data_IF_322677775349
#
_entry.id   IF_322677775349
#
_cell.length_a   1.000
_cell.length_b   1.000
_cell.length_c   1.000
_cell.angle_alpha   90.00
_cell.angle_beta   90.00
_cell.angle_gamma   90.00
#
_symmetry.space_group_name_H-M   'P 1'
#
loop_
_entity.id
_entity.type
_entity.pdbx_description
1 polymer ?
#
# COMPACT_ATOMS: atom_id res chain seq x y z
N UNK A 1 -16.50 -4.51 -32.81
CA UNK A 1 -17.11 -4.45 -31.68
C UNK A 1 -16.77 -5.03 -30.50
N UNK A 2 -16.44 -5.93 -30.42
CA UNK A 2 -16.01 -7.21 -29.08
C UNK A 2 -14.77 -6.54 -28.69
N UNK A 3 -13.85 -6.21 -29.04
CA UNK A 3 -12.45 -5.61 -28.57
C UNK A 3 -12.39 -4.43 -27.62
N UNK A 4 -13.60 -3.46 -28.32
CA UNK A 4 -14.09 -2.11 -27.01
C UNK A 4 -14.29 -2.53 -25.92
N UNK A 5 -15.30 -3.62 -25.79
CA UNK A 5 -15.90 -4.39 -24.57
C UNK A 5 -14.66 -4.86 -23.54
N UNK A 6 -13.50 -5.76 -24.59
CA UNK A 6 -12.78 -6.34 -23.90
C UNK A 6 -11.57 -5.47 -23.20
N UNK A 7 -11.31 -4.32 -23.89
CA UNK A 7 -10.60 -3.13 -23.32
C UNK A 7 -11.39 -2.91 -22.12
N UNK A 8 -12.63 -2.66 -22.10
CA UNK A 8 -13.24 -1.73 -20.77
C UNK A 8 -12.69 -2.89 -19.71
N UNK A 9 -13.34 -4.12 -19.88
CA UNK A 9 -13.49 -5.06 -19.04
C UNK A 9 -11.76 -5.26 -18.45
N UNK A 10 -10.58 -5.50 -19.31
CA UNK A 10 -9.38 -5.62 -18.89
C UNK A 10 -8.95 -4.46 -17.82
N UNK A 11 -9.41 -2.77 -18.57
CA UNK A 11 -8.82 -2.15 -17.86
C UNK A 11 -9.77 -1.35 -16.41
N UNK A 12 -11.29 -1.82 -16.25
CA UNK A 12 -11.97 -2.30 -14.99
C UNK A 12 -11.13 -3.04 -14.19
N UNK A 13 -10.49 -4.33 -14.64
CA UNK A 13 -9.46 -5.26 -13.63
C UNK A 13 -8.57 -4.99 -13.04
N UNK A 14 -7.74 -4.26 -14.11
CA UNK A 14 -6.46 -3.60 -13.46
C UNK A 14 -6.86 -2.48 -12.53
N UNK A 15 -7.50 -1.62 -12.70
CA UNK A 15 -8.14 -0.58 -11.73
C UNK A 15 -8.47 -1.27 -10.77
N UNK A 16 -9.30 -2.36 -10.45
CA UNK A 16 -9.66 -3.08 -9.67
C UNK A 16 -8.51 -3.54 -8.56
N UNK A 17 -7.74 -3.76 -9.57
CA UNK A 17 -6.56 -5.04 -8.95
C UNK A 17 -5.54 -4.05 -8.04
N UNK A 18 -5.49 -2.76 -8.72
CA UNK A 18 -4.43 -1.92 -8.47
C UNK A 18 -5.52 -1.50 -7.32
N UNK A 19 -6.19 -0.67 -7.20
CA UNK A 19 -7.15 -0.03 -6.30
C UNK A 19 -7.10 -0.85 -4.62
N UNK A 20 -7.11 -2.66 -4.94
CA UNK A 20 -6.88 -3.51 -3.66
C UNK A 20 -5.67 -3.91 -3.36
N UNK A 21 -4.71 -3.81 -4.55
CA UNK A 21 -3.13 -4.22 -4.02
C UNK A 21 -2.38 -3.16 -3.19
N UNK A 22 -2.52 -2.30 -4.05
CA UNK A 22 -1.65 -0.24 -3.95
C UNK A 22 -1.80 -0.05 -2.17
N UNK A 23 -3.20 -0.32 -1.30
CA UNK A 23 -3.20 0.14 0.17
C UNK A 23 -2.29 -0.72 1.27
N UNK A 24 -2.25 -2.00 0.42
CA UNK A 24 -1.60 -2.95 1.64
C UNK A 24 0.19 -2.56 1.62
N UNK A 25 0.71 -2.06 0.55
CA UNK A 25 2.08 -1.49 0.41
C UNK A 25 2.87 -0.60 1.33
N UNK A 26 1.55 0.27 1.65
CA UNK A 26 1.64 2.00 2.39
C UNK A 26 1.60 1.35 3.86
N UNK A 27 2.01 0.01 4.47
CA UNK A 27 1.66 -0.22 5.77
C UNK A 27 2.86 -1.04 6.28
N UNK A 28 3.94 -0.39 7.48
CA UNK A 28 5.11 -1.06 7.72
C UNK A 28 5.15 -1.65 9.31
N UNK A 29 5.59 -2.48 10.06
CA UNK A 29 5.03 -2.86 11.02
C UNK A 29 6.03 -2.23 12.17
N UNK A 30 5.66 -1.22 13.29
CA UNK A 30 6.71 -1.20 13.95
C UNK A 30 8.26 -2.01 14.92
N UNK A 31 9.30 -2.46 14.66
CA UNK A 31 10.41 -3.06 15.02
C UNK A 31 10.00 -3.04 16.65
N UNK A 32 9.88 -1.66 17.68
CA UNK A 32 9.73 -1.93 18.72
C UNK A 32 8.84 -1.97 19.41
N UNK A 33 7.62 -1.71 19.07
CA UNK A 33 6.00 -2.15 19.77
C UNK A 33 5.25 -3.13 18.68
N UNK A 34 5.70 -3.60 17.20
CA UNK A 34 4.98 -3.91 16.66
C UNK A 34 3.56 -3.28 15.69
N UNK A 35 3.22 -2.25 16.07
CA UNK A 35 1.95 -1.16 15.72
C UNK A 35 2.51 -1.42 14.47
N UNK A 36 1.42 -1.23 13.23
CA UNK A 36 1.22 -1.01 12.44
C UNK A 36 0.88 0.49 12.25
N UNK A 37 2.22 1.39 11.06
CA UNK A 37 2.16 2.51 10.92
C UNK A 37 2.11 2.72 9.90
N UNK A 38 2.25 4.19 8.75
CA UNK A 38 2.27 4.31 7.77
C UNK A 38 3.66 3.92 7.29
N UNK A 39 3.93 4.04 6.00
CA UNK A 39 5.55 3.85 5.13
C UNK A 39 5.87 4.91 5.27
N UNK A 40 5.47 6.09 5.24
CA UNK A 40 5.98 7.20 5.41
C UNK A 40 6.35 7.63 6.82
N UNK A 41 6.02 6.80 7.52
CA UNK A 41 5.89 7.22 9.05
C UNK A 41 7.34 7.20 9.44
N UNK A 42 7.73 8.27 9.78
CA UNK A 42 9.29 8.52 10.42
C UNK A 42 9.69 8.36 11.93
N UNK A 43 8.35 8.23 12.91
CA UNK A 43 8.17 7.62 14.28
C UNK A 43 7.39 7.24 14.30
N UNK A 44 7.06 5.98 15.47
CA UNK A 44 5.93 5.56 15.55
C UNK A 44 5.28 6.18 16.68
N UNK A 45 3.84 6.39 16.40
CA UNK A 45 3.16 7.03 17.02
C UNK A 45 2.53 5.70 18.62
N UNK A 46 3.08 4.75 18.77
CA UNK A 46 2.75 3.94 19.79
C UNK A 46 3.73 4.24 20.79
N UNK A 47 4.88 3.74 20.16
CA UNK A 47 6.33 4.01 21.03
C UNK A 47 7.57 4.80 21.19
N UNK A 48 7.24 5.59 20.47
CA UNK A 48 7.99 6.94 19.63
C UNK A 48 9.05 6.83 19.58
N UNK A 49 9.54 5.30 19.19
CA UNK A 49 10.42 4.76 18.39
C UNK A 49 10.72 5.36 17.12
N UNK A 50 11.94 5.97 16.52
CA UNK A 50 12.49 6.27 15.14
C UNK A 50 11.98 5.01 14.29
N UNK A 51 11.33 5.20 13.29
CA UNK A 51 11.09 3.63 12.04
C UNK A 51 12.28 4.26 11.17
N UNK A 52 13.07 3.09 10.01
CA UNK A 52 13.69 3.32 9.98
C UNK A 52 13.33 3.94 8.12
N UNK A 53 14.20 4.90 7.46
CA UNK A 53 13.68 5.13 6.09
C UNK A 53 12.99 3.77 5.55
N UNK A 54 12.27 3.80 4.52
CA UNK A 54 11.98 2.58 3.18
C UNK A 54 13.01 3.05 2.61
N UNK A 55 14.21 2.54 2.50
CA UNK A 55 15.24 2.72 1.76
C UNK A 55 14.82 1.44 0.78
N UNK A 56 14.19 1.53 -0.12
CA UNK A 56 14.13 0.79 -1.64
C UNK A 56 15.44 0.98 -2.39
#
# INVERSE_FOLDING_TARGET
MHYTGYLVVMTGIIAVVMLVSVPSLFARKCPGCGKRNRVDARRCPGCGVELPPDDL
#
